data_IF_276333874930
#
_entry.id   IF_276333874930
#
_cell.length_a   1.000
_cell.length_b   1.000
_cell.length_c   1.000
_cell.angle_alpha   90.00
_cell.angle_beta   90.00
_cell.angle_gamma   90.00
#
_symmetry.space_group_name_H-M   'P 1'
#
loop_
_entity.id
_entity.type
_entity.pdbx_description
1 polymer ?
#
# COMPACT_ATOMS: atom_id res chain seq x y z
N UNK A 1 19.72 16.31 6.43
CA UNK A 1 20.22 15.22 7.44
C UNK A 1 21.02 14.04 6.70
N UNK A 2 21.78 13.77 7.12
CA UNK A 2 22.20 12.64 6.43
C UNK A 2 21.89 11.06 7.07
N UNK A 3 20.95 9.98 6.10
CA UNK A 3 20.93 8.89 6.23
C UNK A 3 21.64 8.09 7.36
N UNK A 4 21.35 7.24 8.13
CA UNK A 4 22.48 6.27 8.80
C UNK A 4 21.55 4.86 9.16
N UNK A 5 22.18 4.11 9.92
CA UNK A 5 22.22 2.84 10.73
C UNK A 5 20.19 3.05 11.33
N UNK A 6 21.14 3.95 12.66
CA UNK A 6 20.39 4.19 13.39
C UNK A 6 19.14 5.13 13.00
N UNK A 7 18.87 6.08 11.74
CA UNK A 7 18.16 6.65 11.75
C UNK A 7 16.93 5.69 10.52
N UNK A 8 17.62 4.66 9.67
CA UNK A 8 16.76 3.72 9.20
C UNK A 8 15.99 3.13 10.82
N UNK A 9 16.94 2.46 11.64
CA UNK A 9 16.19 1.72 12.75
C UNK A 9 15.03 2.74 13.39
N UNK A 10 15.54 4.03 13.90
CA UNK A 10 14.40 4.51 14.44
C UNK A 10 13.17 4.68 13.24
N UNK A 11 13.39 4.87 12.22
CA UNK A 11 12.26 4.72 10.99
C UNK A 11 11.33 3.61 11.06
N UNK A 12 11.92 2.49 11.40
CA UNK A 12 11.34 1.06 11.15
C UNK A 12 10.66 0.89 12.28
N UNK A 13 11.44 0.97 13.64
CA UNK A 13 10.83 1.01 15.12
C UNK A 13 9.49 1.66 15.32
N UNK A 14 9.85 3.15 14.79
CA UNK A 14 8.26 3.97 14.91
C UNK A 14 7.29 3.31 13.74
N UNK A 15 7.62 2.75 12.89
CA UNK A 15 6.75 2.18 11.38
C UNK A 15 5.78 1.20 12.32
N UNK A 16 6.70 0.08 12.84
CA UNK A 16 6.03 -1.03 14.01
C UNK A 16 5.60 -0.69 14.96
N UNK A 17 5.52 0.28 15.58
CA UNK A 17 5.03 0.76 16.82
C UNK A 17 3.74 1.66 16.36
N UNK A 18 3.55 2.34 15.09
CA UNK A 18 2.19 2.67 14.55
C UNK A 18 1.45 2.23 13.53
N UNK A 19 1.45 0.98 13.43
CA UNK A 19 1.50 -0.44 12.85
C UNK A 19 0.94 0.59 10.94
N UNK A 20 2.48 1.04 10.50
CA UNK A 20 2.26 1.62 9.49
C UNK A 20 2.17 -0.26 8.55
N UNK A 21 1.51 0.17 6.94
CA UNK A 21 1.32 -1.20 6.53
C UNK A 21 2.28 -1.35 6.37
N UNK A 22 3.57 -0.57 5.25
CA UNK A 22 4.48 -0.89 4.54
C UNK A 22 5.79 0.24 5.30
N UNK A 23 6.77 -0.66 4.87
CA UNK A 23 8.42 0.56 4.96
C UNK A 23 8.78 0.26 3.52
N UNK A 24 9.25 1.65 2.88
CA UNK A 24 10.01 1.49 1.77
C UNK A 24 11.17 2.11 2.03
N UNK A 25 12.38 1.66 0.88
CA UNK A 25 13.31 1.66 1.23
C UNK A 25 14.49 1.84 -0.05
N UNK A 26 14.88 3.09 -0.38
CA UNK A 26 15.60 3.32 -1.56
C UNK A 26 17.00 2.86 -1.56
N UNK A 27 17.47 2.18 -2.75
CA UNK A 27 18.70 1.87 -2.75
C UNK A 27 19.21 2.24 -3.98
N UNK A 28 20.35 3.15 -3.73
CA UNK A 28 21.31 3.17 -5.20
C UNK A 28 22.07 2.34 -5.68
N UNK A 29 22.24 2.02 -6.89
CA UNK A 29 23.02 0.67 -7.31
C UNK A 29 23.97 1.50 -8.40
N UNK A 30 25.50 1.43 -8.52
CA UNK A 30 26.57 2.09 -9.19
C UNK A 30 26.26 1.87 -11.13
N UNK A 31 26.11 0.65 -11.00
CA UNK A 31 25.74 0.07 -12.09
C UNK A 31 24.57 0.11 -13.17
N UNK A 32 23.11 0.86 -12.48
CA UNK A 32 22.42 1.22 -12.75
C UNK A 32 21.78 2.75 -12.63
N UNK A 33 20.87 3.07 -13.82
CA UNK A 33 20.54 4.59 -14.01
C UNK A 33 19.25 5.01 -13.36
N UNK A 34 18.61 4.01 -12.28
CA UNK A 34 17.42 4.60 -11.21
C UNK A 34 17.50 3.61 -10.60
N UNK A 35 17.57 3.85 -8.83
CA UNK A 35 17.28 3.30 -7.40
C UNK A 35 16.58 2.63 -7.23
N UNK A 36 16.52 1.62 -6.94
CA UNK A 36 15.44 0.44 -6.31
C UNK A 36 14.70 0.90 -5.12
N UNK A 37 13.63 0.70 -5.74
CA UNK A 37 12.64 0.58 -4.07
C UNK A 37 12.05 -0.42 -3.42
N UNK A 38 12.58 -0.78 -2.57
CA UNK A 38 12.35 -2.17 -1.86
C UNK A 38 10.71 -1.69 -0.78
N UNK A 39 10.13 -2.68 -1.36
CA UNK A 39 9.18 -2.38 -0.17
C UNK A 39 8.18 -3.57 0.32
N UNK A 40 8.40 -3.45 2.02
CA UNK A 40 8.19 -4.40 2.85
C UNK A 40 6.46 -4.25 3.53
N UNK A 41 5.85 -5.38 3.61
CA UNK A 41 4.77 -5.23 4.42
C UNK A 41 5.17 -5.36 5.55
N UNK A 42 4.07 -5.01 6.63
CA UNK A 42 4.57 -4.19 8.25
C UNK A 42 4.91 -6.00 8.77
N UNK A 43 4.45 -7.43 8.71
CA UNK A 43 5.29 -8.80 9.05
C UNK A 43 6.77 -8.76 8.69
N UNK A 44 7.21 -8.26 7.78
CA UNK A 44 8.57 -8.35 7.13
C UNK A 44 9.54 -7.25 7.99
N UNK A 45 8.79 -5.66 8.38
CA UNK A 45 9.43 -5.30 8.82
C UNK A 45 10.67 -5.24 9.71
N UNK A 46 10.41 -6.31 10.60
CA UNK A 46 11.34 -6.10 11.81
C UNK A 46 12.56 -7.60 11.11
N UNK A 47 12.21 -8.25 10.53
CA UNK A 47 12.97 -9.00 9.69
C UNK A 47 14.35 -8.52 8.92
N UNK A 48 13.28 -7.68 8.05
CA UNK A 48 14.08 -6.71 6.99
C UNK A 48 15.18 -5.74 7.71
N UNK A 49 14.80 -5.03 9.44
CA UNK A 49 15.79 -4.57 9.70
C UNK A 49 16.44 -5.32 10.52
N UNK A 50 16.51 -6.36 10.87
CA UNK A 50 17.65 -7.18 10.93
C UNK A 50 18.94 -7.69 10.05
N UNK A 51 18.42 -7.85 8.83
CA UNK A 51 18.99 -8.02 7.32
C UNK A 51 20.06 -6.44 7.48
N UNK A 52 19.03 -5.63 7.39
CA UNK A 52 20.13 -4.28 7.15
C UNK A 52 21.32 -4.11 8.27
N UNK A 53 20.37 -4.23 9.46
CA UNK A 53 21.52 -4.21 10.12
C UNK A 53 23.15 -5.05 10.27
N UNK A 54 23.17 -6.08 9.92
CA UNK A 54 23.99 -7.23 9.45
C UNK A 54 24.91 -7.04 8.34
N UNK A 55 24.11 -6.74 6.83
CA UNK A 55 24.42 -6.38 5.68
C UNK A 55 25.55 -4.97 5.40
N UNK A 56 24.76 -4.14 6.30
CA UNK A 56 25.08 -2.74 5.66
C UNK A 56 25.99 -1.72 6.57
N UNK A 57 26.97 -1.00 6.54
CA UNK A 57 27.76 -0.21 7.72
C UNK A 57 26.40 1.02 8.45
N UNK A 58 27.37 1.63 8.97
CA UNK A 58 26.47 2.30 9.84
C UNK A 58 26.27 3.68 9.04
N UNK A 59 26.61 4.16 7.59
CA UNK A 59 26.62 4.54 6.82
C UNK A 59 25.66 4.90 5.22
N UNK A 60 25.35 3.37 5.82
CA UNK A 60 24.25 2.77 4.93
C UNK A 60 24.88 2.02 3.26
N UNK A 61 25.95 1.48 3.29
CA UNK A 61 26.60 1.20 2.53
C UNK A 61 26.98 -0.25 2.47
N UNK A 62 26.57 -1.49 1.68
CA UNK A 62 26.63 -2.62 1.77
C UNK A 62 28.13 -2.88 1.89
N UNK A 63 28.18 -3.71 3.22
CA UNK A 63 29.62 -4.43 3.35
C UNK A 63 30.36 -5.37 2.34
N UNK A 64 29.48 -6.11 1.60
CA UNK A 64 29.98 -6.92 0.40
C UNK A 64 30.35 -6.04 -0.73
N UNK A 65 29.94 -4.85 -0.85
CA UNK A 65 29.69 -3.88 -2.14
C UNK A 65 29.74 -2.59 -1.74
N UNK A 66 30.85 -2.01 -1.19
CA UNK A 66 30.59 -0.47 -0.42
C UNK A 66 30.73 0.44 -1.42
N UNK A 67 31.31 0.37 -2.56
CA UNK A 67 30.97 1.17 -3.36
C UNK A 67 30.19 1.52 -4.56
N UNK A 68 29.32 0.02 -4.17
CA UNK A 68 28.23 -0.09 -5.67
C UNK A 68 26.84 0.05 -5.06
N UNK A 69 26.70 -0.47 -3.47
CA UNK A 69 25.40 -0.75 -3.09
C UNK A 69 25.04 0.23 -1.77
N UNK A 70 24.42 1.48 -1.90
CA UNK A 70 23.40 2.42 -0.99
C UNK A 70 22.57 2.34 -0.54
N UNK A 71 21.72 2.44 0.71
CA UNK A 71 20.61 3.04 0.84
C UNK A 71 20.65 4.10 1.46
N UNK A 72 19.86 5.22 0.05
CA UNK A 72 19.97 6.38 0.16
C UNK A 72 18.40 7.19 0.75
N UNK A 73 17.37 6.06 1.27
CA UNK A 73 15.75 7.10 1.53
C UNK A 73 15.25 5.89 2.18
N UNK A 74 14.40 6.07 3.03
CA UNK A 74 13.33 5.33 3.49
C UNK A 74 12.07 6.09 4.35
N UNK A 75 11.09 5.01 4.03
CA UNK A 75 9.61 6.05 4.67
C UNK A 75 8.75 4.77 4.88
N UNK A 76 8.20 5.46 6.17
CA UNK A 76 6.79 4.49 6.76
C UNK A 76 5.62 5.08 5.90
N UNK A 77 4.57 3.79 5.22
CA UNK A 77 3.52 4.31 4.78
C UNK A 77 2.90 3.76 4.33
N UNK A 78 0.91 4.01 4.29
CA UNK A 78 -0.40 3.44 4.50
C UNK A 78 -0.46 2.67 2.96
N UNK A 79 0.21 2.98 1.96
CA UNK A 79 -0.42 2.27 0.91
C UNK A 79 1.32 3.00 -0.35
N UNK A 80 1.01 1.97 -1.09
CA UNK A 80 2.26 1.68 -2.21
C UNK A 80 2.58 3.21 -2.82
N UNK A 81 1.38 4.32 -3.16
CA UNK A 81 0.87 5.27 -3.99
C UNK A 81 2.00 6.50 -2.71
N UNK A 82 1.81 6.48 -1.66
CA UNK A 82 2.50 7.09 -0.82
C UNK A 82 4.28 7.34 -0.55
N UNK A 83 4.37 5.75 -0.72
CA UNK A 83 5.84 5.33 -1.33
C UNK A 83 6.50 5.93 -2.57
N UNK A 84 5.65 5.92 -3.30
CA UNK A 84 6.00 6.31 -4.76
C UNK A 84 5.99 8.17 -4.81
N UNK A 85 5.31 8.35 -4.55
CA UNK A 85 5.07 10.27 -4.06
C UNK A 85 6.25 10.72 -3.46
N UNK A 86 6.69 9.74 -2.50
CA UNK A 86 7.97 10.27 -1.76
C UNK A 86 8.96 10.02 -2.52
N UNK A 87 9.10 9.08 -2.80
CA UNK A 87 10.61 8.56 -3.45
C UNK A 87 10.60 9.13 -5.21
N UNK A 88 9.88 9.06 -6.02
CA UNK A 88 9.45 9.47 -7.59
C UNK A 88 9.08 10.34 -7.63
N UNK A 89 8.07 11.39 -6.58
CA UNK A 89 7.35 12.40 -6.97
C UNK A 89 5.79 12.00 -7.41
N UNK A 90 4.84 12.67 -7.63
CA UNK A 90 3.69 12.72 -8.55
C UNK A 90 4.12 12.46 -9.94
N UNK A 91 4.28 11.12 -10.39
CA UNK A 91 3.95 10.33 -11.41
C UNK A 91 2.26 11.03 -12.08
N UNK A 92 2.12 12.28 -12.78
CA UNK A 92 1.42 12.09 -13.72
C UNK A 92 1.30 11.46 -14.65
N UNK A 93 0.50 10.01 -14.26
CA UNK A 93 0.25 9.10 -15.66
C UNK A 93 -0.39 9.54 -16.54
N UNK A 94 -0.27 10.41 -17.70
CA UNK A 94 -1.57 10.76 -18.66
C UNK A 94 -2.57 9.43 -18.97
N UNK A 95 -2.97 9.18 -17.82
CA UNK A 95 -4.31 8.33 -17.60
C UNK A 95 -4.95 9.73 -18.46
N UNK A 96 -4.89 9.71 -20.06
CA UNK A 96 -6.50 9.87 -20.72
C UNK A 96 -7.63 8.38 -21.07
N UNK A 97 -8.16 8.83 -19.89
CA UNK A 97 -9.59 8.35 -19.71
C UNK A 97 -10.70 9.21 -18.68
N UNK A 98 -10.87 10.24 -18.67
CA UNK A 98 -12.17 11.17 -17.97
C UNK A 98 -13.38 10.27 -18.71
N UNK A 99 -13.38 8.87 -17.88
CA UNK A 99 -14.67 8.35 -17.75
C UNK A 99 -15.89 9.01 -17.14
N UNK A 100 -16.18 9.80 -17.67
CA UNK A 100 -17.81 10.67 -17.24
C UNK A 100 -18.70 9.40 -17.10
N UNK A 101 -19.07 8.60 -15.86
CA UNK A 101 -20.11 7.36 -16.37
C UNK A 101 -21.16 8.52 -15.94
N UNK A 102 -22.17 8.92 -17.02
CA UNK A 102 -23.29 9.66 -17.10
C UNK A 102 -24.00 8.41 -16.84
N UNK A 103 -24.64 7.79 -15.45
CA UNK A 103 -25.45 7.27 -14.89
C UNK A 103 -26.67 7.89 -15.21
N UNK A 104 -27.74 7.63 -16.41
CA UNK A 104 -28.46 8.37 -16.52
C UNK A 104 -30.18 7.38 -16.01
N UNK A 105 -29.60 7.34 -14.48
CA UNK A 105 -30.59 6.25 -13.87
C UNK A 105 -32.00 7.36 -13.86
N UNK A 106 -32.78 7.07 -13.91
CA UNK A 106 -34.32 7.57 -14.21
C UNK A 106 -34.94 7.23 -12.42
N UNK A 107 -35.06 8.24 -11.98
CA UNK A 107 -35.90 7.91 -10.56
C UNK A 107 -36.53 7.24 -10.70
N UNK A 108 -37.67 6.37 -11.60
CA UNK A 108 -38.21 5.70 -11.82
C UNK A 108 -37.97 3.96 -12.04
N UNK A 109 -36.21 4.18 -12.66
CA UNK A 109 -35.67 2.73 -13.02
C UNK A 109 -34.97 2.41 -10.79
N UNK A 110 -34.79 3.57 -10.32
CA UNK A 110 -34.24 3.44 -8.96
C UNK A 110 -35.52 2.54 -8.22
N UNK A 111 -36.80 3.01 -8.37
CA UNK A 111 -38.03 2.72 -7.57
C UNK A 111 -38.64 1.78 -8.22
N UNK A 112 -38.24 0.80 -9.10
CA UNK A 112 -38.44 -0.14 -9.81
C UNK A 112 -37.70 -1.40 -8.86
N UNK A 113 -36.26 -0.97 -9.08
CA UNK A 113 -35.64 -1.77 -8.28
C UNK A 113 -35.58 -1.91 -7.11
N UNK A 114 -35.97 -0.73 -6.32
CA UNK A 114 -36.54 -0.97 -4.87
C UNK A 114 -37.80 -1.91 -4.87
N UNK A 115 -38.28 -2.01 -5.67
CA UNK A 115 -39.90 -2.43 -6.05
C UNK A 115 -39.67 -3.92 -5.69
N UNK A 116 -38.40 -4.59 -6.93
CA UNK A 116 -38.26 -5.20 -6.95
C UNK A 116 -37.51 -6.28 -6.27
N UNK A 117 -36.66 -5.82 -5.04
CA UNK A 117 -36.20 -6.31 -4.21
C UNK A 117 -37.05 -6.33 -2.71
N UNK A 118 -38.14 -5.48 -2.76
CA UNK A 118 -39.39 -5.55 -1.66
C UNK A 118 -39.78 -7.20 -1.93
N UNK A 119 -40.21 -7.32 -3.41
CA UNK A 119 -41.12 -8.69 -3.51
C UNK A 119 -40.43 -9.86 -3.38
N UNK A 120 -39.10 -9.80 -3.79
CA UNK A 120 -37.91 -10.95 -2.99
C UNK A 120 -38.44 -11.48 -2.03
N UNK A 121 -37.55 -9.94 -0.78
CA UNK A 121 -37.87 -10.20 0.52
C UNK A 121 -39.03 -10.87 0.90
N UNK A 122 -40.29 -9.98 0.45
CA UNK A 122 -41.39 -10.79 0.96
C UNK A 122 -41.62 -11.93 0.63
N UNK A 123 -41.51 -12.46 -0.41
CA UNK A 123 -41.93 -13.79 -0.99
C UNK A 123 -40.22 -15.05 -0.17
N UNK A 124 -39.37 -14.72 0.11
CA UNK A 124 -38.38 -15.10 1.16
C UNK A 124 -39.30 -15.68 2.43
N UNK A 125 -39.80 -13.91 3.13
CA UNK A 125 -40.05 -14.33 4.22
C UNK A 125 -41.75 -14.99 4.21
N UNK A 126 -42.48 -14.94 3.08
CA UNK A 126 -43.46 -15.91 3.05
C UNK A 126 -43.43 -17.33 3.47
N UNK A 127 -42.28 -17.76 2.38
CA UNK A 127 -41.65 -19.58 2.44
C UNK A 127 -41.70 -19.33 3.77
N UNK A 128 -40.37 -18.83 4.89
CA UNK A 128 -40.07 -18.81 5.89
C UNK A 128 -41.31 -19.26 7.03
N UNK A 129 -42.46 -18.76 6.54
CA UNK A 129 -43.34 -18.61 7.72
C UNK A 129 -44.51 -19.92 7.35
N UNK A 130 -44.38 -19.99 6.24
CA UNK A 130 -45.07 -21.32 5.53
C UNK A 130 -44.20 -22.58 6.07
N UNK A 131 -42.69 -22.73 6.35
CA UNK A 131 -42.12 -23.84 6.82
C UNK A 131 -42.24 -23.98 8.52
N UNK A 132 -43.00 -22.69 9.26
CA UNK A 132 -42.48 -23.05 10.51
C UNK A 132 -43.79 -23.23 10.81
N UNK A 133 -45.25 -23.72 10.10
CA UNK A 133 -46.55 -23.54 10.90
C UNK A 133 -47.17 -25.21 10.00
N UNK A 134 -45.85 -26.44 9.59
CA UNK A 134 -46.22 -27.48 10.28
C UNK A 134 -45.70 -28.45 11.45
#
# INVERSE_FOLDING_TARGET
MKLTMKKLEETILKAYAEKKNYIGVKVEMSDFKSDEIIINDYYNMLGKLDYYKRAYNEDLTLKSAPDKVKIVGVIAATSYEGIQEYFVGNVKYKNSLNIDVNLNINSDDIKNIAIEAQEKLIDSLKRNISLNIK
#
